data_IF_230584010236
#
_entry.id   IF_230584010236
#
_cell.length_a   1.000
_cell.length_b   1.000
_cell.length_c   1.000
_cell.angle_alpha   90.00
_cell.angle_beta   90.00
_cell.angle_gamma   90.00
#
_symmetry.space_group_name_H-M   'P 1'
#
loop_
_entity.id
_entity.type
_entity.pdbx_description
1 polymer ?
#
# COMPACT_ATOMS: atom_id res chain seq x y z
N UNK A 1 -9.34 18.14 -16.86
CA UNK A 1 -9.51 17.21 -17.53
C UNK A 1 -10.49 16.32 -17.09
N UNK A 2 -11.65 16.37 -18.27
CA UNK A 2 -12.97 15.56 -18.19
C UNK A 2 -12.95 14.18 -18.53
N UNK A 3 -12.48 13.72 -17.43
CA UNK A 3 -12.21 12.31 -17.08
C UNK A 3 -13.23 11.29 -15.95
N UNK A 4 -14.04 10.60 -16.88
CA UNK A 4 -15.22 9.87 -16.09
C UNK A 4 -14.84 9.12 -14.54
N UNK A 5 -15.04 9.54 -13.54
CA UNK A 5 -14.50 9.29 -12.31
C UNK A 5 -14.16 7.37 -12.28
N UNK A 6 -15.47 7.43 -12.91
CA UNK A 6 -16.08 5.69 -12.93
C UNK A 6 -15.32 4.99 -13.60
N UNK A 7 -14.19 5.22 -15.01
CA UNK A 7 -13.61 5.06 -15.95
C UNK A 7 -12.08 4.82 -15.17
N UNK A 8 -11.53 5.32 -14.39
CA UNK A 8 -10.31 5.59 -13.70
C UNK A 8 -10.09 5.15 -12.31
N UNK A 9 -9.42 4.70 -11.90
CA UNK A 9 -8.89 5.09 -10.92
C UNK A 9 -7.28 5.41 -10.17
N UNK A 10 -7.25 5.98 -9.27
CA UNK A 10 -6.02 6.60 -8.59
C UNK A 10 -5.08 5.80 -8.48
N UNK A 11 -3.74 5.46 -8.79
CA UNK A 11 -2.82 4.72 -8.18
C UNK A 11 -1.38 5.95 -7.73
N UNK A 12 -0.95 5.72 -6.80
CA UNK A 12 0.15 6.35 -6.13
C UNK A 12 0.92 5.17 -5.93
N UNK A 13 2.13 5.57 -6.69
CA UNK A 13 3.77 4.81 -6.50
C UNK A 13 4.76 5.71 -5.63
N UNK A 14 5.24 4.91 -4.35
CA UNK A 14 6.03 6.21 -4.04
C UNK A 14 7.35 5.19 -3.56
N UNK A 15 8.89 6.31 -4.13
CA UNK A 15 9.50 6.13 -3.58
C UNK A 15 10.29 6.65 -2.00
N UNK A 16 11.40 5.94 -1.59
CA UNK A 16 12.32 7.23 -0.79
C UNK A 16 12.54 8.63 -0.97
N UNK A 17 12.20 8.90 -2.37
CA UNK A 17 12.56 10.08 -3.00
C UNK A 17 11.79 10.81 -4.00
N UNK A 18 10.81 9.91 -4.31
CA UNK A 18 10.22 9.89 -5.53
C UNK A 18 8.44 9.89 -5.31
N UNK A 19 7.39 10.48 -5.64
CA UNK A 19 6.12 10.19 -5.65
C UNK A 19 5.74 10.32 -6.90
N UNK A 20 5.33 9.27 -7.57
CA UNK A 20 4.32 9.23 -8.93
C UNK A 20 3.01 9.17 -8.86
N UNK A 21 2.05 10.01 -9.48
CA UNK A 21 0.42 9.63 -9.27
C UNK A 21 0.31 9.48 -10.66
N UNK A 22 -0.68 8.32 -11.15
CA UNK A 22 -1.42 7.92 -11.98
C UNK A 22 -2.58 7.13 -12.40
N UNK A 23 -3.37 7.27 -13.54
CA UNK A 23 -4.41 7.50 -13.35
C UNK A 23 -4.32 5.83 -14.66
N UNK A 24 -5.08 4.69 -13.67
CA UNK A 24 -5.35 3.94 -14.01
C UNK A 24 -6.82 3.50 -15.05
N UNK A 25 -7.08 3.31 -15.84
CA UNK A 25 -8.29 2.47 -16.57
C UNK A 25 -9.14 1.41 -16.19
N UNK A 26 -10.26 1.18 -15.19
CA UNK A 26 -10.82 0.20 -14.84
C UNK A 26 -10.49 -1.26 -15.66
N UNK A 27 -11.16 -1.21 -16.83
CA UNK A 27 -11.15 -2.11 -17.39
C UNK A 27 -9.57 -2.87 -17.89
N UNK A 28 -8.11 -1.63 -17.61
CA UNK A 28 -7.52 -2.00 -18.04
C UNK A 28 -7.49 -1.77 -20.02
N UNK A 29 -8.79 -1.05 -20.88
CA UNK A 29 -8.49 -1.09 -22.26
C UNK A 29 -7.31 -0.18 -22.46
N UNK A 30 -7.27 0.54 -21.56
CA UNK A 30 -6.15 2.00 -21.80
C UNK A 30 -5.73 2.42 -21.65
N UNK A 31 -4.36 2.97 -22.01
CA UNK A 31 -2.75 2.91 -21.21
C UNK A 31 -3.01 3.77 -20.05
N UNK A 32 -2.32 3.77 -19.26
CA UNK A 32 -1.89 4.36 -17.68
C UNK A 32 -1.76 5.78 -18.17
N UNK A 33 -2.20 6.93 -17.75
CA UNK A 33 -1.98 8.20 -17.65
C UNK A 33 -1.38 8.82 -16.33
N UNK A 34 0.10 9.14 -16.67
CA UNK A 34 0.31 9.98 -15.56
C UNK A 34 0.14 11.19 -15.23
N UNK A 35 -0.47 11.59 -13.88
CA UNK A 35 -0.97 13.17 -13.56
C UNK A 35 0.24 13.83 -12.41
N UNK A 36 0.80 13.26 -11.82
CA UNK A 36 1.50 14.01 -11.29
C UNK A 36 2.98 13.13 -10.52
N UNK A 37 4.11 13.89 -11.40
CA UNK A 37 5.48 13.26 -10.66
C UNK A 37 6.19 14.02 -9.81
N UNK A 38 6.74 13.83 -9.23
CA UNK A 38 8.47 14.29 -8.24
C UNK A 38 9.28 13.64 -8.04
N UNK A 39 10.67 14.11 -8.61
CA UNK A 39 11.74 13.24 -8.18
C UNK A 39 12.53 13.68 -6.97
N UNK A 40 11.88 14.73 -5.81
CA UNK A 40 12.72 14.75 -4.30
C UNK A 40 11.50 14.96 -3.57
N UNK A 41 10.41 14.35 -3.47
CA UNK A 41 9.50 14.14 -2.27
C UNK A 41 9.25 13.06 -1.99
N UNK A 42 9.45 13.04 -0.76
CA UNK A 42 9.51 11.82 0.05
C UNK A 42 7.94 11.66 0.56
N UNK A 43 7.97 10.47 0.74
CA UNK A 43 6.21 9.97 0.85
C UNK A 43 6.01 10.16 2.45
N UNK A 44 5.19 11.79 2.62
CA UNK A 44 5.07 12.20 3.59
C UNK A 44 3.61 12.59 3.82
N UNK A 45 3.02 12.95 4.81
CA UNK A 45 0.95 13.14 4.85
C UNK A 45 1.29 14.47 3.84
N UNK A 46 1.87 15.16 4.52
CA UNK A 46 2.05 16.51 3.82
C UNK A 46 2.19 17.19 2.20
N UNK A 47 3.49 16.17 2.24
CA UNK A 47 3.56 15.92 0.07
C UNK A 47 2.70 14.94 0.00
N UNK A 48 2.31 13.92 -0.13
CA UNK A 48 0.96 13.18 -0.20
C UNK A 48 -0.34 14.59 -0.67
N UNK A 49 -0.99 15.28 0.88
CA UNK A 49 -1.92 15.82 0.75
C UNK A 49 -1.66 17.36 -0.53
N UNK A 50 -0.67 17.77 -0.57
CA UNK A 50 0.20 18.72 -1.37
C UNK A 50 0.03 17.85 -2.73
N UNK A 51 0.11 17.24 -3.25
CA UNK A 51 -0.47 16.20 -4.69
C UNK A 51 -1.73 16.00 -4.53
N UNK A 52 -2.38 15.38 -3.80
CA UNK A 52 -3.58 14.95 -4.12
C UNK A 52 -4.89 16.84 -4.23
N UNK A 53 -4.32 17.43 -3.60
CA UNK A 53 -4.98 18.89 -3.68
C UNK A 53 -4.28 19.48 -5.26
N UNK A 54 -3.38 19.32 -5.91
CA UNK A 54 -2.97 20.00 -7.30
C UNK A 54 -3.43 19.08 -8.46
N UNK A 55 -3.69 17.87 -8.36
CA UNK A 55 -4.78 16.91 -9.16
C UNK A 55 -6.48 17.05 -8.66
N UNK A 56 -6.60 17.96 -7.98
CA UNK A 56 -7.99 18.13 -7.49
C UNK A 56 -8.69 16.66 -7.22
N UNK A 57 -8.37 16.13 -6.17
CA UNK A 57 -9.00 14.71 -5.94
C UNK A 57 -10.37 14.78 -5.85
N UNK A 58 -10.08 15.76 -4.53
CA UNK A 58 -11.76 16.10 -4.12
C UNK A 58 -12.85 16.24 -4.94
N UNK A 59 -12.61 16.33 -6.34
CA UNK A 59 -13.28 17.50 -7.71
C UNK A 59 -14.26 16.10 -8.07
N UNK A 60 -12.84 14.90 -8.40
CA UNK A 60 -13.50 13.36 -9.28
C UNK A 60 -13.49 12.19 -7.98
N UNK A 61 -13.12 12.66 -6.78
CA UNK A 61 -13.36 11.68 -6.11
C UNK A 61 -13.07 10.03 -6.22
N UNK A 62 -11.54 9.88 -7.09
CA UNK A 62 -11.36 8.36 -7.99
C UNK A 62 -11.34 7.79 -6.74
N UNK A 63 -11.43 6.00 -6.97
CA UNK A 63 -11.28 5.20 -6.01
C UNK A 63 -9.69 5.00 -6.18
N UNK A 64 -8.92 4.69 -5.40
CA UNK A 64 -7.45 4.97 -5.54
C UNK A 64 -7.00 3.47 -4.56
N UNK A 65 -5.98 2.89 -5.19
CA UNK A 65 -5.28 1.91 -4.74
C UNK A 65 -3.35 2.05 -4.77
N UNK A 66 -2.63 1.91 -3.76
CA UNK A 66 -1.70 2.69 -3.54
C UNK A 66 -0.61 1.43 -2.91
N UNK A 67 0.75 1.80 -2.50
CA UNK A 67 1.31 1.15 -1.65
C UNK A 67 1.43 0.61 -0.09
N UNK A 68 1.04 -0.06 0.81
CA UNK A 68 0.46 0.09 1.73
C UNK A 68 0.82 1.09 3.31
N UNK A 69 2.35 1.47 2.60
CA UNK A 69 2.94 2.99 3.52
C UNK A 69 2.10 3.66 3.00
N UNK A 70 1.79 3.98 1.50
CA UNK A 70 1.00 5.22 1.51
C UNK A 70 -0.44 5.41 1.85
N UNK A 71 -0.89 3.92 2.15
CA UNK A 71 -2.28 4.13 2.32
C UNK A 71 -2.22 4.23 3.75
N UNK A 72 -1.66 3.76 4.57
CA UNK A 72 -1.40 4.11 5.75
C UNK A 72 -1.24 5.50 6.41
N UNK A 73 -0.54 6.56 5.55
CA UNK A 73 -0.06 7.83 4.88
C UNK A 73 -1.97 8.47 4.59
N UNK A 74 -1.99 7.86 3.57
CA UNK A 74 -3.47 8.83 3.35
C UNK A 74 -4.68 8.42 4.60
N UNK A 75 -4.63 7.45 4.89
CA UNK A 75 -5.48 7.20 6.40
C UNK A 75 -5.46 7.93 7.71
N UNK A 76 -4.23 8.27 7.50
CA UNK A 76 -3.41 9.46 8.87
C UNK A 76 -2.81 8.48 9.24
N UNK A 77 -2.39 7.34 9.51
CA UNK A 77 -1.93 5.95 10.22
C UNK A 77 -0.68 6.58 10.99
N UNK A 78 0.21 6.51 11.56
CA UNK A 78 1.36 6.23 11.95
C UNK A 78 2.48 5.23 11.25
N UNK A 79 3.23 5.62 10.24
CA UNK A 79 3.87 4.91 9.54
C UNK A 79 5.05 3.83 10.44
N UNK A 80 5.31 2.55 9.75
CA UNK A 80 6.58 2.25 10.90
C UNK A 80 6.15 0.81 11.27
N UNK A 81 6.81 0.84 12.60
CA UNK A 81 6.25 -0.89 13.79
C UNK A 81 5.76 -0.38 14.53
N UNK A 82 4.44 -0.13 14.29
CA UNK A 82 3.17 0.39 15.27
C UNK A 82 2.21 -0.79 16.10
N UNK A 83 1.58 -0.78 16.58
CA UNK A 83 0.95 -1.70 17.36
C UNK A 83 -1.05 -2.13 16.80
N UNK A 84 -1.38 -0.89 16.11
CA UNK A 84 -2.42 -0.61 15.08
C UNK A 84 -2.34 -0.51 13.82
N UNK A 85 -1.64 -0.96 13.09
CA UNK A 85 -0.99 -0.65 11.91
C UNK A 85 -1.81 -0.66 10.66
N UNK A 86 -2.91 -1.40 11.09
CA UNK A 86 -3.98 -1.78 9.60
C UNK A 86 -5.54 -0.52 9.90
N UNK A 87 -5.47 -0.37 8.39
CA UNK A 87 -7.07 0.49 8.41
C UNK A 87 -7.79 -0.25 8.49
N UNK A 88 -7.94 -1.26 8.18
CA UNK A 88 -9.47 -1.74 8.04
C UNK A 88 -9.80 -2.16 9.27
N UNK A 89 -8.73 -3.27 10.13
CA UNK A 89 -9.06 -3.23 11.52
C UNK A 89 -7.73 -3.39 12.82
N UNK A 90 -8.41 -3.21 13.72
CA UNK A 90 -7.44 -3.13 14.75
C UNK A 90 -6.93 -3.91 15.12
N UNK A 91 -6.00 -4.54 14.40
CA UNK A 91 -5.08 -5.96 14.20
C UNK A 91 -3.61 -5.13 15.29
N UNK A 92 -3.70 -5.88 16.55
CA UNK A 92 -2.33 -5.83 17.45
C UNK A 92 -1.56 -6.61 16.94
N UNK A 93 -0.44 -5.65 16.08
CA UNK A 93 0.73 -6.39 15.85
C UNK A 93 1.99 -6.50 16.48
N UNK A 94 1.62 -6.34 18.23
CA UNK A 94 3.21 -6.83 19.34
C UNK A 94 2.27 -7.71 19.72
N UNK A 95 1.18 -8.04 20.08
CA UNK A 95 0.49 -9.40 20.42
C UNK A 95 0.76 -10.96 19.41
N UNK A 96 2.02 -11.53 19.38
CA UNK A 96 2.59 -12.29 18.82
C UNK A 96 2.13 -13.65 19.15
N UNK A 97 1.70 -13.86 20.38
CA UNK A 97 0.91 -15.37 21.04
C UNK A 97 -0.73 -15.30 19.75
N UNK A 98 -1.47 -14.05 19.66
CA UNK A 98 -2.43 -14.05 18.94
C UNK A 98 -2.31 -14.23 17.72
N UNK A 99 -1.37 -14.11 17.07
CA UNK A 99 -1.26 -13.73 15.55
C UNK A 99 -1.99 -15.03 14.67
N UNK A 100 -1.85 -16.12 15.18
CA UNK A 100 -2.28 -17.25 14.53
C UNK A 100 -3.61 -18.12 14.57
N UNK A 101 -4.06 -17.07 16.16
CA UNK A 101 -5.14 -18.10 17.14
C UNK A 101 -6.38 -17.05 16.53
N UNK A 102 -6.18 -15.65 16.74
CA UNK A 102 -7.13 -14.70 16.01
C UNK A 102 -7.12 -14.48 14.91
N UNK A 103 -8.72 -15.25 13.97
CA UNK A 103 -8.81 -14.66 12.81
C UNK A 103 -9.53 -13.71 12.58
N UNK A 104 -9.96 -13.09 13.09
CA UNK A 104 -11.23 -11.87 13.48
C UNK A 104 -11.10 -11.14 14.18
N UNK A 105 -10.19 -9.76 13.68
CA UNK A 105 -9.89 -8.24 14.32
C UNK A 105 -10.95 -7.17 14.18
N UNK A 106 -11.21 -6.63 15.82
CA UNK A 106 -12.49 -5.63 15.38
C UNK A 106 -11.99 -4.68 14.22
N UNK A 107 -13.09 -4.69 13.32
CA UNK A 107 -12.94 -4.03 12.47
C UNK A 107 -12.57 -2.27 12.68
N UNK A 108 -12.09 -1.62 12.33
CA UNK A 108 -11.61 0.03 12.35
C UNK A 108 -12.56 0.88 11.62
N UNK A 109 -13.47 1.12 12.68
CA UNK A 109 -14.57 2.77 12.51
C UNK A 109 -13.97 3.96 11.98
N UNK A 110 -12.87 4.27 12.78
CA UNK A 110 -12.64 5.44 13.36
C UNK A 110 -11.58 6.04 13.33
N UNK A 111 -11.06 7.02 12.73
CA UNK A 111 -9.83 7.73 12.61
C UNK A 111 -9.47 9.01 12.90
N UNK A 112 -9.85 8.93 14.15
CA UNK A 112 -9.78 10.34 15.22
C UNK A 112 -7.89 10.10 15.79
N UNK A 113 -7.46 11.02 15.22
CA UNK A 113 -5.79 11.72 15.92
C UNK A 113 -5.70 11.60 17.31
N UNK A 114 -4.59 10.96 17.49
CA UNK A 114 -4.74 10.66 18.58
C UNK A 114 -4.46 9.20 19.38
N UNK A 115 -5.73 8.01 18.50
CA UNK A 115 -6.27 6.93 18.87
C UNK A 115 -5.30 6.14 18.15
N UNK A 116 -5.59 4.99 18.79
CA UNK A 116 -4.98 3.41 17.67
C UNK A 116 -4.22 3.81 17.00
N UNK A 117 -3.16 4.30 17.04
CA UNK A 117 -1.92 4.92 16.26
C UNK A 117 -2.12 6.13 14.66
N UNK A 118 -3.59 6.81 14.91
CA UNK A 118 -4.06 7.57 13.99
C UNK A 118 -2.64 8.75 14.52
N UNK A 119 -2.33 9.45 13.25
CA UNK A 119 -1.46 10.66 13.95
C UNK A 119 -2.05 12.23 13.10
N UNK A 120 -2.54 11.92 12.26
CA UNK A 120 -3.32 12.59 11.00
C UNK A 120 -4.30 12.94 10.55
N UNK A 121 -5.38 13.77 10.48
CA UNK A 121 -6.36 13.51 9.70
C UNK A 121 -6.56 12.57 8.27
N UNK A 122 -7.57 11.51 8.31
CA UNK A 122 -7.45 10.79 6.69
C UNK A 122 -7.82 11.90 5.51
N UNK A 123 -6.55 11.67 4.57
CA UNK A 123 -6.58 12.36 3.32
C UNK A 123 -7.64 12.38 2.60
N UNK A 124 -8.28 10.69 2.52
CA UNK A 124 -9.35 10.29 1.60
C UNK A 124 -10.47 9.29 2.22
N UNK A 125 -11.20 8.88 2.12
CA UNK A 125 -12.44 7.94 2.81
C UNK A 125 -12.23 6.71 2.15
N UNK A 126 -11.89 5.87 3.71
CA UNK A 126 -11.86 4.18 3.66
C UNK A 126 -11.94 3.67 2.29
N UNK A 127 -13.17 3.95 2.35
CA UNK A 127 -14.19 3.30 1.23
C UNK A 127 -13.64 3.16 -0.05
N UNK A 128 -12.84 4.54 -0.34
CA UNK A 128 -11.98 4.68 -1.70
C UNK A 128 -10.56 4.11 -1.82
N UNK A 129 -10.68 3.56 -1.17
CA UNK A 129 -8.69 2.65 -0.75
C UNK A 129 -9.16 1.34 -1.36
N UNK A 130 -8.46 0.71 -2.70
CA UNK A 130 -8.20 -0.15 -2.76
C UNK A 130 -6.95 -1.24 -2.69
N UNK A 131 -7.13 -2.16 -2.21
CA UNK A 131 -5.75 -2.81 -1.71
C UNK A 131 -5.43 -3.51 -3.52
N UNK A 132 -4.42 -3.10 -3.28
CA UNK A 132 -3.40 -3.78 -4.59
C UNK A 132 -3.04 -5.12 -4.83
N UNK A 133 -3.85 -6.63 -5.31
CA UNK A 133 -3.38 -7.36 -5.00
C UNK A 133 -2.20 -8.01 -5.23
N UNK A 134 -1.85 -7.14 -6.10
CA UNK A 134 -0.40 -7.58 -6.70
C UNK A 134 0.73 -6.98 -5.15
N UNK A 135 0.66 -6.25 -4.32
CA UNK A 135 1.42 -5.52 -3.54
C UNK A 135 1.38 -7.03 -2.20
N UNK A 136 -0.18 -7.46 -2.11
CA UNK A 136 0.00 -8.30 -1.06
C UNK A 136 0.40 -9.72 -1.46
N UNK A 137 0.33 -9.94 -2.73
CA UNK A 137 0.59 -11.18 -3.29
C UNK A 137 2.41 -11.25 -3.36
N UNK A 138 3.17 -10.03 -3.61
CA UNK A 138 4.46 -10.07 -2.97
C UNK A 138 5.04 -10.33 -2.05
N UNK A 139 4.33 -9.60 -1.08
CA UNK A 139 4.57 -9.87 -0.04
C UNK A 139 4.79 -10.97 0.79
N UNK A 140 3.55 -11.97 0.77
CA UNK A 140 3.48 -13.19 0.80
C UNK A 140 4.38 -14.24 0.30
N UNK A 141 4.64 -14.28 -1.34
CA UNK A 141 5.89 -14.61 -1.86
C UNK A 141 7.31 -14.43 -1.40
N UNK A 142 7.41 -13.24 -0.92
CA UNK A 142 8.84 -13.05 0.29
C UNK A 142 8.72 -13.37 1.67
N UNK A 143 7.55 -14.01 1.78
CA UNK A 143 7.71 -14.18 3.35
C UNK A 143 7.35 -15.78 3.48
N UNK A 144 7.12 -16.66 2.04
CA UNK A 144 7.35 -17.86 1.83
C UNK A 144 8.69 -18.14 1.81
N UNK A 145 9.05 -17.47 0.86
CA UNK A 145 10.72 -18.14 0.45
C UNK A 145 11.45 -17.50 1.62
N UNK A 146 11.33 -17.00 2.44
CA UNK A 146 12.33 -16.37 3.17
C UNK A 146 12.01 -17.37 4.31
N UNK A 147 11.27 -18.17 4.45
CA UNK A 147 10.69 -18.98 5.56
C UNK A 147 10.84 -20.79 5.15
N UNK A 148 11.52 -20.48 3.91
CA UNK A 148 11.57 -21.97 3.25
C UNK A 148 13.18 -22.57 4.01
N UNK A 149 13.58 -23.29 3.62
CA UNK A 149 14.95 -24.15 3.98
C UNK A 149 15.63 -23.97 2.69
N UNK A 150 16.81 -23.63 2.65
CA UNK A 150 18.18 -22.69 2.07
C UNK A 150 18.18 -23.61 1.53
N UNK A 151 18.72 -24.97 1.96
CA UNK A 151 19.54 -26.08 2.01
C UNK A 151 18.29 -27.38 0.90
N UNK A 152 17.05 -26.81 1.51
CA UNK A 152 16.06 -28.04 0.96
C UNK A 152 15.69 -28.29 -0.71
N UNK A 153 14.81 -28.94 -1.19
CA UNK A 153 15.02 -28.95 -2.56
C UNK A 153 14.11 -28.04 -3.28
N UNK A 154 13.36 -27.54 -2.50
CA UNK A 154 12.33 -26.52 -2.56
C UNK A 154 13.19 -25.26 -2.89
N UNK A 155 13.70 -25.38 -2.02
CA UNK A 155 14.47 -23.85 -2.70
C UNK A 155 15.90 -23.90 -3.56
N UNK A 156 16.28 -25.27 -3.77
CA UNK A 156 17.06 -25.60 -4.94
C UNK A 156 15.96 -25.43 -6.14
N UNK A 157 15.11 -25.74 -5.96
CA UNK A 157 13.85 -25.96 -7.28
C UNK A 157 13.68 -24.35 -7.88
N UNK A 158 13.71 -23.06 -6.52
CA UNK A 158 13.86 -21.23 -7.02
C UNK A 158 14.79 -21.71 -7.94
N UNK A 159 16.18 -21.96 -6.96
CA UNK A 159 17.38 -21.51 -7.97
C UNK A 159 17.42 -21.65 -9.34
N UNK A 160 17.00 -22.83 -9.58
CA UNK A 160 16.86 -23.20 -11.15
C UNK A 160 16.12 -22.96 -12.20
N UNK A 161 14.68 -22.47 -11.06
CA UNK A 161 13.65 -21.73 -12.06
C UNK A 161 13.92 -19.79 -12.12
N UNK A 162 14.88 -19.76 -11.15
CA UNK A 162 15.71 -18.31 -11.33
C UNK A 162 16.28 -17.83 -11.72
N UNK A 163 17.16 -18.54 -12.44
CA UNK A 163 18.47 -18.63 -13.21
C UNK A 163 19.75 -17.09 -12.88
N UNK A 164 18.72 -16.77 -13.54
CA UNK A 164 19.11 -14.86 -13.69
C UNK A 164 18.73 -13.86 -11.94
N UNK A 165 18.67 -14.79 -10.88
CA UNK A 165 18.60 -13.62 -9.62
C UNK A 165 20.01 -14.52 -9.03
N UNK A 166 20.69 -13.57 -8.26
CA UNK A 166 21.89 -13.59 -7.39
C UNK A 166 21.36 -14.13 -5.85
N UNK A 167 22.47 -14.96 -5.32
CA UNK A 167 21.67 -15.31 -3.98
C UNK A 167 21.05 -13.90 -3.36
N UNK A 168 21.63 -13.01 -3.34
CA UNK A 168 20.80 -12.15 -2.78
C UNK A 168 20.34 -11.51 -2.78
N UNK A 169 19.50 -11.74 -4.12
CA UNK A 169 17.94 -11.24 -4.28
C UNK A 169 17.18 -12.66 -3.73
N UNK A 170 17.63 -13.67 -3.76
CA UNK A 170 16.52 -14.51 -3.20
C UNK A 170 16.50 -15.39 -1.44
N UNK A 171 17.43 -14.87 -1.05
CA UNK A 171 17.82 -14.40 0.59
C UNK A 171 17.02 -13.77 1.24
#
# INVERSE_FOLDING_TARGET
MPCDPHKWRLFIDSSKTSLKVVLLANGKDLPSVAVAYSVDMKETHENISRILDKICYHDYNWKLSAELKVVALLTGLQTGYTKYRYFLCERDSRARDKHYIVRKWPRRETFTPGQKNVVHDPLVPKENIYLPPLYIKLGLIKQFVKAMDKTGDGFNFLKTKFLRLSEAKIK
#
